data_IF_467530088843
#
_entry.id   IF_467530088843
#
_cell.length_a   1.000
_cell.length_b   1.000
_cell.length_c   1.000
_cell.angle_alpha   90.00
_cell.angle_beta   90.00
_cell.angle_gamma   90.00
#
_symmetry.space_group_name_H-M   'P 1'
#
loop_
_entity.id
_entity.type
_entity.pdbx_description
1 polymer ?
2 non-polymer ?
3 non-polymer ?
4 water ?
#
# COMPACT_ATOMS: atom_id res chain seq x y z
N UNK A 1 -10.63 5.29 2.34
CA UNK A 1 -9.43 4.50 1.94
C UNK A 1 -9.74 3.07 2.22
N UNK A 2 -9.46 2.19 1.26
CA UNK A 2 -9.70 0.73 1.46
C UNK A 2 -8.34 0.00 1.28
N UNK A 3 -7.98 -0.79 2.28
CA UNK A 3 -6.68 -1.51 2.25
C UNK A 3 -6.92 -3.00 2.35
N UNK A 4 -6.00 -3.73 1.76
CA UNK A 4 -5.94 -5.17 1.92
C UNK A 4 -4.52 -5.48 2.40
N UNK A 5 -4.46 -6.14 3.55
CA UNK A 5 -3.20 -6.53 4.21
C UNK A 5 -2.91 -7.99 3.93
N UNK A 6 -1.81 -8.24 3.26
CA UNK A 6 -1.40 -9.60 2.90
C UNK A 6 0.00 -9.83 3.47
N UNK A 7 0.09 -10.78 4.40
CA UNK A 7 1.35 -11.11 5.08
C UNK A 7 2.03 -12.12 4.18
N UNK A 8 3.05 -11.67 3.47
CA UNK A 8 3.72 -12.44 2.47
C UNK A 8 5.03 -13.10 2.99
N UNK A 9 5.35 -14.25 2.43
CA UNK A 9 6.72 -14.78 2.57
C UNK A 9 7.68 -14.09 1.62
N UNK A 10 7.15 -13.58 0.51
CA UNK A 10 7.92 -12.93 -0.52
C UNK A 10 6.98 -12.11 -1.38
N UNK A 11 7.52 -11.10 -2.02
CA UNK A 11 6.78 -10.20 -2.86
C UNK A 11 7.67 -9.55 -3.82
N UNK A 12 7.17 -9.36 -5.00
CA UNK A 12 7.90 -8.62 -6.01
C UNK A 12 6.96 -8.05 -7.05
N UNK A 13 7.34 -6.96 -7.69
CA UNK A 13 6.54 -6.25 -8.69
C UNK A 13 7.46 -5.66 -9.73
N UNK A 14 6.91 -5.40 -10.89
CA UNK A 14 7.60 -4.74 -11.98
C UNK A 14 6.56 -3.88 -12.69
N UNK A 15 6.87 -2.62 -12.87
CA UNK A 15 6.01 -1.71 -13.67
C UNK A 15 6.07 -2.24 -15.12
N UNK A 16 4.98 -2.08 -15.87
CA UNK A 16 4.94 -2.56 -17.26
C UNK A 16 4.54 -1.30 -18.05
N UNK A 17 3.39 -1.27 -18.71
CA UNK A 17 2.93 -0.05 -19.36
C UNK A 17 2.46 1.05 -18.39
N UNK A 18 2.61 2.35 -18.75
CA UNK A 18 2.02 3.44 -17.95
C UNK A 18 0.50 3.34 -18.07
N UNK A 19 -0.17 3.40 -16.92
CA UNK A 19 -1.64 3.33 -16.88
C UNK A 19 -2.23 4.69 -16.97
N UNK A 20 -1.42 5.70 -16.66
CA UNK A 20 -1.80 7.10 -16.79
C UNK A 20 -0.95 7.73 -17.92
N UNK A 21 -1.49 8.77 -18.57
CA UNK A 21 -0.75 9.64 -19.51
C UNK A 21 0.70 9.97 -19.08
N UNK A 22 0.89 10.48 -17.86
CA UNK A 22 2.23 10.73 -17.34
C UNK A 22 2.37 10.22 -15.87
N UNK A 23 2.76 8.94 -15.69
CA UNK A 23 2.82 8.46 -14.32
C UNK A 23 3.72 9.36 -13.47
N UNK A 24 3.29 9.72 -12.25
CA UNK A 24 4.09 10.66 -11.48
C UNK A 24 5.29 10.06 -10.81
N UNK A 25 5.44 8.74 -10.86
CA UNK A 25 6.59 8.04 -10.33
C UNK A 25 7.30 7.34 -11.51
N UNK A 26 8.65 7.26 -11.46
CA UNK A 26 9.43 6.54 -12.49
C UNK A 26 9.14 5.03 -12.50
N UNK A 27 9.36 4.34 -13.65
CA UNK A 27 9.22 2.88 -13.69
C UNK A 27 10.25 2.16 -12.79
N UNK A 28 10.02 0.89 -12.50
CA UNK A 28 10.95 0.15 -11.69
C UNK A 28 10.47 -1.20 -11.27
N UNK A 29 11.23 -1.80 -10.38
CA UNK A 29 10.93 -3.12 -9.85
C UNK A 29 11.54 -3.29 -8.49
N UNK A 30 11.02 -4.25 -7.72
CA UNK A 30 11.58 -4.56 -6.44
C UNK A 30 11.12 -5.91 -6.02
N UNK A 31 11.86 -6.54 -5.13
CA UNK A 31 11.44 -7.79 -4.52
C UNK A 31 11.81 -7.75 -3.08
N UNK A 32 11.14 -8.58 -2.30
CA UNK A 32 11.25 -8.58 -0.87
C UNK A 32 11.08 -9.94 -0.32
N UNK A 33 11.57 -10.10 0.91
CA UNK A 33 11.27 -11.28 1.71
C UNK A 33 10.00 -11.09 2.49
N UNK A 34 9.98 -11.56 3.75
CA UNK A 34 8.79 -11.47 4.55
C UNK A 34 8.38 -10.01 4.75
N UNK A 35 7.12 -9.72 4.46
CA UNK A 35 6.64 -8.33 4.53
C UNK A 35 5.14 -8.35 4.64
N UNK A 36 4.61 -7.22 5.05
CA UNK A 36 3.19 -6.94 4.95
C UNK A 36 3.04 -6.13 3.68
N UNK A 37 2.29 -6.69 2.73
CA UNK A 37 1.95 -6.05 1.48
C UNK A 37 0.57 -5.41 1.66
N UNK A 38 0.53 -4.08 1.54
CA UNK A 38 -0.71 -3.33 1.78
C UNK A 38 -1.20 -2.78 0.47
N UNK A 39 -2.20 -3.48 -0.10
CA UNK A 39 -2.81 -3.00 -1.33
C UNK A 39 -3.71 -1.83 -0.98
N UNK A 40 -3.49 -0.66 -1.61
CA UNK A 40 -4.05 0.60 -1.07
C UNK A 40 -4.88 1.35 -2.10
N UNK A 41 -6.18 1.48 -1.86
CA UNK A 41 -7.07 2.20 -2.75
C UNK A 41 -7.45 3.49 -2.06
N UNK A 42 -7.07 4.61 -2.65
CA UNK A 42 -7.40 5.92 -2.08
C UNK A 42 -8.81 6.31 -2.53
N UNK A 43 -9.63 6.73 -1.58
CA UNK A 43 -11.03 7.04 -1.90
C UNK A 43 -11.31 8.54 -1.87
N UNK A 44 -12.39 8.98 -2.51
CA UNK A 44 -12.73 10.43 -2.47
C UNK A 44 -12.61 11.13 -1.10
N UNK A 45 -13.13 10.50 -0.05
CA UNK A 45 -13.21 11.17 1.29
C UNK A 45 -11.88 11.34 2.03
N UNK A 46 -10.83 10.77 1.46
CA UNK A 46 -9.58 10.62 2.21
C UNK A 46 -8.85 11.94 2.33
N UNK A 47 -8.50 12.25 3.58
CA UNK A 47 -7.67 13.42 3.85
C UNK A 47 -6.64 13.09 4.89
N UNK A 48 -6.13 14.12 5.58
CA UNK A 48 -5.05 13.91 6.51
C UNK A 48 -5.37 13.02 7.71
N UNK A 49 -6.56 13.11 8.29
CA UNK A 49 -6.89 12.22 9.39
C UNK A 49 -6.97 10.75 8.93
N UNK A 50 -7.53 10.54 7.74
CA UNK A 50 -7.62 9.19 7.17
C UNK A 50 -6.25 8.56 7.03
N UNK A 51 -5.31 9.35 6.47
CA UNK A 51 -3.91 8.91 6.35
C UNK A 51 -3.31 8.53 7.70
N UNK A 52 -3.61 9.35 8.73
CA UNK A 52 -2.95 9.02 9.95
C UNK A 52 -3.58 7.81 10.63
N UNK A 53 -4.91 7.64 10.50
CA UNK A 53 -5.54 6.44 11.06
C UNK A 53 -4.93 5.18 10.38
N UNK A 54 -4.75 5.27 9.04
CA UNK A 54 -4.32 4.10 8.30
C UNK A 54 -2.85 3.79 8.73
N UNK A 55 -2.02 4.84 8.79
CA UNK A 55 -0.62 4.68 9.28
C UNK A 55 -0.53 3.98 10.63
N UNK A 56 -1.39 4.41 11.54
CA UNK A 56 -1.40 3.85 12.93
C UNK A 56 -1.85 2.41 12.91
N UNK A 57 -2.91 2.12 12.14
CA UNK A 57 -3.32 0.73 12.00
C UNK A 57 -2.30 -0.20 11.33
N UNK A 58 -1.65 0.30 10.28
CA UNK A 58 -0.65 -0.52 9.61
C UNK A 58 0.49 -0.83 10.57
N UNK A 59 0.87 0.17 11.37
CA UNK A 59 1.96 -0.02 12.30
C UNK A 59 1.58 -1.01 13.38
N UNK A 60 0.37 -0.90 13.89
CA UNK A 60 -0.09 -1.86 14.94
C UNK A 60 -0.20 -3.28 14.42
N UNK A 61 -0.81 -3.45 13.25
CA UNK A 61 -0.89 -4.78 12.67
C UNK A 61 0.48 -5.36 12.42
N UNK A 62 1.41 -4.56 11.89
CA UNK A 62 2.74 -5.05 11.61
C UNK A 62 3.42 -5.45 12.93
N UNK A 63 3.21 -4.64 13.96
CA UNK A 63 3.68 -4.97 15.31
C UNK A 63 3.18 -6.37 15.79
N UNK A 64 1.88 -6.58 15.70
CA UNK A 64 1.25 -7.88 15.97
C UNK A 64 1.86 -9.04 15.20
N UNK A 65 2.22 -8.83 13.94
CA UNK A 65 2.75 -9.89 13.07
C UNK A 65 4.26 -10.09 13.23
N UNK A 66 4.88 -9.18 13.97
CA UNK A 66 6.34 -9.07 14.05
C UNK A 66 6.97 -8.91 12.68
N UNK A 67 6.33 -8.09 11.85
CA UNK A 67 6.81 -7.76 10.49
C UNK A 67 7.76 -6.56 10.62
N UNK A 68 8.81 -6.54 9.80
CA UNK A 68 9.71 -5.41 9.83
C UNK A 68 9.84 -4.77 8.47
N UNK A 69 9.00 -5.18 7.52
CA UNK A 69 8.91 -4.50 6.24
C UNK A 69 7.46 -4.34 5.81
N UNK A 70 7.12 -3.16 5.30
CA UNK A 70 5.75 -2.88 4.84
C UNK A 70 5.89 -2.35 3.44
N UNK A 71 5.11 -2.92 2.52
CA UNK A 71 5.00 -2.43 1.15
C UNK A 71 3.69 -1.70 0.91
N UNK A 72 3.74 -0.41 0.57
CA UNK A 72 2.53 0.35 0.23
C UNK A 72 2.39 0.20 -1.26
N UNK A 73 1.39 -0.61 -1.65
CA UNK A 73 1.17 -0.97 -3.02
C UNK A 73 -0.06 -0.34 -3.61
N UNK A 74 0.09 0.73 -4.40
CA UNK A 74 -1.10 1.40 -4.99
C UNK A 74 -1.98 0.41 -5.79
N UNK A 75 -3.30 0.48 -5.58
CA UNK A 75 -4.18 -0.54 -6.14
C UNK A 75 -5.50 0.11 -6.44
N UNK A 76 -5.89 0.15 -7.71
CA UNK A 76 -7.14 0.84 -8.06
C UNK A 76 -8.45 0.07 -7.85
N UNK A 77 -8.36 -1.18 -7.42
CA UNK A 77 -9.48 -2.10 -7.61
C UNK A 77 -10.25 -2.51 -6.35
N UNK A 78 -9.96 -1.92 -5.20
CA UNK A 78 -10.60 -2.39 -3.94
C UNK A 78 -11.89 -1.70 -3.57
N UNK A 79 -12.22 -0.71 -4.38
CA UNK A 79 -13.28 0.23 -4.01
C UNK A 79 -13.97 0.72 -5.26
N UNK A 80 -15.22 1.16 -5.10
CA UNK A 80 -15.89 1.87 -6.20
C UNK A 80 -16.17 3.28 -5.75
N UNK A 81 -15.27 3.88 -4.97
CA UNK A 81 -15.40 5.29 -4.66
C UNK A 81 -13.98 5.92 -4.71
N UNK A 82 -13.35 5.71 -5.86
CA UNK A 82 -11.93 6.11 -6.08
C UNK A 82 -11.69 7.61 -6.04
N UNK A 83 -10.58 8.01 -5.42
CA UNK A 83 -10.08 9.42 -5.58
C UNK A 83 -9.52 9.56 -6.99
N UNK A 84 -9.45 10.80 -7.49
CA UNK A 84 -8.73 11.10 -8.73
C UNK A 84 -7.24 10.80 -8.62
N UNK A 85 -6.56 10.47 -9.77
CA UNK A 85 -5.17 10.00 -9.66
C UNK A 85 -4.22 10.96 -8.95
N UNK A 86 -4.34 12.28 -9.15
CA UNK A 86 -3.42 13.21 -8.46
C UNK A 86 -3.63 13.26 -6.95
N UNK A 87 -4.90 13.30 -6.53
CA UNK A 87 -5.22 13.24 -5.11
C UNK A 87 -4.74 11.92 -4.53
N UNK A 88 -4.93 10.80 -5.24
CA UNK A 88 -4.52 9.48 -4.72
C UNK A 88 -3.02 9.42 -4.51
N UNK A 89 -2.25 9.95 -5.47
CA UNK A 89 -0.81 9.95 -5.36
C UNK A 89 -0.37 10.77 -4.17
N UNK A 90 -1.02 11.92 -3.97
CA UNK A 90 -0.71 12.78 -2.81
C UNK A 90 -0.99 12.05 -1.50
N UNK A 91 -2.16 11.44 -1.40
CA UNK A 91 -2.45 10.66 -0.22
C UNK A 91 -1.49 9.52 0.04
N UNK A 92 -1.02 8.85 -1.01
CA UNK A 92 -0.13 7.74 -0.83
C UNK A 92 1.24 8.22 -0.37
N UNK A 93 1.71 9.33 -0.95
CA UNK A 93 2.93 9.96 -0.43
C UNK A 93 2.79 10.31 1.04
N UNK A 94 1.66 10.94 1.42
CA UNK A 94 1.39 11.24 2.82
C UNK A 94 1.34 10.02 3.70
N UNK A 95 0.75 8.94 3.18
CA UNK A 95 0.69 7.71 3.93
C UNK A 95 2.08 7.13 4.23
N UNK A 96 2.94 7.13 3.21
CA UNK A 96 4.32 6.66 3.40
C UNK A 96 5.00 7.50 4.49
N UNK A 97 4.86 8.84 4.36
CA UNK A 97 5.46 9.72 5.37
C UNK A 97 4.95 9.43 6.77
N UNK A 98 3.62 9.34 6.90
CA UNK A 98 2.96 9.06 8.18
C UNK A 98 3.38 7.73 8.78
N UNK A 99 3.46 6.71 7.93
CA UNK A 99 3.82 5.38 8.41
C UNK A 99 5.22 5.38 9.05
N UNK A 100 6.16 6.12 8.43
CA UNK A 100 7.54 6.25 8.97
C UNK A 100 7.56 6.83 10.39
N UNK A 101 6.56 7.64 10.74
CA UNK A 101 6.49 8.17 12.11
C UNK A 101 5.92 7.20 13.15
N UNK A 102 5.36 6.06 12.70
CA UNK A 102 4.73 5.11 13.60
C UNK A 102 5.30 3.70 13.55
N UNK A 103 6.00 3.39 12.47
CA UNK A 103 6.53 2.04 12.26
C UNK A 103 8.06 2.08 11.99
N UNK A 104 8.87 1.25 12.71
CA UNK A 104 10.32 1.43 12.70
C UNK A 104 11.00 0.66 11.60
N UNK A 105 10.26 -0.14 10.85
CA UNK A 105 10.95 -0.96 9.86
C UNK A 105 11.03 -0.36 8.47
N UNK A 106 11.31 -1.19 7.49
CA UNK A 106 11.44 -0.73 6.13
C UNK A 106 10.10 -0.41 5.52
N UNK A 107 9.92 0.79 5.00
CA UNK A 107 8.67 1.16 4.30
C UNK A 107 8.99 1.39 2.86
N UNK A 108 8.36 0.62 1.98
CA UNK A 108 8.58 0.86 0.57
C UNK A 108 7.32 1.22 -0.14
N UNK A 109 7.33 2.35 -0.83
CA UNK A 109 6.16 2.76 -1.63
C UNK A 109 6.36 2.42 -3.09
N UNK A 110 5.55 1.49 -3.59
CA UNK A 110 5.65 1.10 -5.00
C UNK A 110 5.19 2.25 -5.89
N UNK A 111 5.72 2.32 -7.13
CA UNK A 111 5.36 3.47 -7.95
C UNK A 111 3.92 3.54 -8.37
N UNK A 112 3.45 4.77 -8.59
CA UNK A 112 2.05 5.07 -8.83
C UNK A 112 1.83 5.38 -10.29
N UNK A 113 0.73 4.87 -10.84
CA UNK A 113 0.27 5.24 -12.19
C UNK A 113 0.68 4.22 -13.24
N UNK A 114 1.06 3.02 -12.82
CA UNK A 114 1.56 1.97 -13.74
C UNK A 114 0.70 0.73 -13.72
N UNK A 115 0.63 0.01 -14.85
CA UNK A 115 0.25 -1.40 -14.81
C UNK A 115 1.43 -2.18 -14.29
N UNK A 116 1.15 -3.16 -13.44
CA UNK A 116 2.17 -3.98 -12.79
C UNK A 116 2.01 -5.46 -13.00
N UNK A 117 3.11 -6.16 -13.15
CA UNK A 117 3.15 -7.56 -12.84
C UNK A 117 3.58 -7.69 -11.36
N UNK A 118 3.12 -8.72 -10.69
CA UNK A 118 3.62 -9.01 -9.39
C UNK A 118 3.56 -10.48 -9.12
N UNK A 119 4.28 -10.88 -8.09
CA UNK A 119 4.22 -12.18 -7.56
C UNK A 119 4.21 -11.99 -6.08
N UNK A 120 3.41 -12.80 -5.42
CA UNK A 120 3.29 -12.85 -3.99
C UNK A 120 3.16 -14.28 -3.60
N UNK A 121 3.74 -14.60 -2.45
CA UNK A 121 3.46 -15.81 -1.76
C UNK A 121 2.91 -15.39 -0.45
N UNK A 122 1.62 -15.59 -0.32
CA UNK A 122 0.90 -15.11 0.81
C UNK A 122 0.82 -16.25 1.79
N UNK A 123 1.17 -15.97 3.05
CA UNK A 123 1.10 -16.92 4.14
C UNK A 123 -0.30 -17.34 4.46
N UNK A 124 -0.39 -18.48 5.13
CA UNK A 124 -1.65 -19.12 5.32
C UNK A 124 -2.24 -18.96 6.69
N UNK A 125 -1.52 -18.28 7.58
CA UNK A 125 -2.01 -18.18 8.96
C UNK A 125 -3.18 -17.29 9.04
N UNK A 126 -3.92 -17.33 10.17
CA UNK A 126 -5.22 -16.71 10.24
C UNK A 126 -5.26 -15.21 10.06
N UNK A 127 -4.17 -14.53 10.37
CA UNK A 127 -4.13 -13.06 10.28
C UNK A 127 -3.37 -12.60 9.05
N UNK A 128 -3.11 -13.49 8.10
CA UNK A 128 -2.27 -13.17 6.96
C UNK A 128 -3.02 -12.36 5.89
N UNK A 129 -4.36 -12.37 5.96
CA UNK A 129 -5.17 -11.69 4.95
C UNK A 129 -6.31 -10.99 5.67
N UNK A 130 -6.37 -9.66 5.59
CA UNK A 130 -7.33 -8.85 6.31
C UNK A 130 -7.58 -7.61 5.47
N UNK A 131 -8.77 -7.05 5.56
CA UNK A 131 -9.02 -5.79 4.89
C UNK A 131 -9.39 -4.72 5.93
N UNK A 132 -9.23 -3.44 5.57
CA UNK A 132 -9.45 -2.32 6.42
C UNK A 132 -10.08 -1.18 5.63
N UNK A 133 -10.80 -0.34 6.33
CA UNK A 133 -11.37 0.89 5.79
C UNK A 133 -11.08 2.04 6.70
N UNK A 134 -10.69 3.18 6.14
CA UNK A 134 -10.45 4.40 6.95
C UNK A 134 -11.17 5.57 6.29
N UNK A 135 -11.69 6.47 7.13
CA UNK A 135 -12.41 7.65 6.68
C UNK A 135 -12.12 8.75 7.67
N UNK A 136 -12.64 9.92 7.33
CA UNK A 136 -12.77 11.05 8.23
C UNK A 136 -14.05 11.85 7.91
X LIG B 1 -5.33 2.77 -12.24
X LIG B 1 -3.99 2.75 -12.77
X LIG B 1 -2.91 2.96 -11.71
X LIG B 1 -2.96 4.28 -11.09
X LIG B 1 -2.91 4.09 -9.68
X LIG B 1 -4.18 4.59 -9.12
X LIG B 1 -4.59 4.49 -7.83
X LIG B 1 -4.05 3.84 -6.77
X LIG B 1 -4.71 3.91 -5.60
X LIG B 1 -5.84 4.58 -5.47
X LIG B 1 -6.45 5.21 -6.50
X LIG B 1 -7.57 5.87 -6.25
X LIG B 1 -5.79 5.17 -7.73
X LIG B 1 -6.05 5.69 -8.94
X LIG B 1 -5.08 5.33 -9.80
X LIG B 1 -2.38 2.71 -9.41
X LIG B 1 -0.95 2.79 -9.59
X LIG B 1 -3.04 1.96 -10.55
X LIG B 1 -2.26 0.76 -10.84
X LIG B 1 -1.60 -2.42 -9.46
X LIG B 1 -1.84 -1.65 -10.72
X LIG B 1 -2.57 -2.42 -11.87
X LIG B 1 -1.65 -3.37 -12.50
X LIG B 1 -2.68 -0.42 -10.38
X LIG B 1 -3.77 -0.56 -9.61
X LIG C 1 11.27 -2.63 -15.84
#
# INVERSE_FOLDING_TARGET
MRLLYLHADRFEYKTVKPALKNPPDPPGEASFGEALVVFTTVEDGDGPQTVMYAASDIASHSSRLKVTTVILYPYAHLSSRLAKPMAAHKRLIELEGALRTKFPGHVHRAPFGWYMSFSIACKGHPLAELSRSFTE
A3S O5' C5' C4' O4' C1' N9 C4 N3 C2 N1 C6 N6 C5 N7 C8 C2' O2' C3' N8 N CA CB OG C O
MG MG
#
